data_IF_867208793579
#
_entry.id   IF_867208793579
#
_cell.length_a   1.000
_cell.length_b   1.000
_cell.length_c   1.000
_cell.angle_alpha   90.00
_cell.angle_beta   90.00
_cell.angle_gamma   90.00
#
_symmetry.space_group_name_H-M   'P 1'
#
loop_
_entity.id
_entity.type
_entity.pdbx_description
1 polymer ?
#
# COMPACT_ATOMS: atom_id res chain seq x y z
N UNK A 1 2.53 16.85 -17.08
CA UNK A 1 1.85 17.71 -16.66
C UNK A 1 1.28 16.96 -15.48
N UNK A 2 2.20 17.48 -14.33
CA UNK A 2 2.10 16.81 -12.92
C UNK A 2 2.24 17.75 -11.52
N UNK A 3 1.26 19.21 -12.00
CA UNK A 3 0.87 20.30 -10.30
C UNK A 3 -0.78 19.94 -10.91
N UNK A 4 -1.18 18.74 -9.86
CA UNK A 4 -2.75 18.30 -9.70
C UNK A 4 -2.32 18.88 -7.82
N UNK A 5 -1.60 19.53 -7.30
CA UNK A 5 -1.24 19.82 -6.24
C UNK A 5 -0.54 21.30 -6.10
N UNK A 6 -0.93 22.39 -5.37
CA UNK A 6 -1.02 23.10 -5.38
C UNK A 6 0.97 23.24 -4.48
N UNK A 7 1.85 24.30 -4.32
CA UNK A 7 2.63 23.98 -3.41
C UNK A 7 2.85 24.44 -2.00
N UNK A 8 1.39 25.16 -1.84
CA UNK A 8 1.06 25.49 -0.20
C UNK A 8 0.10 24.30 -0.16
N UNK A 9 -0.38 23.87 -0.66
CA UNK A 9 -1.03 21.97 -0.12
C UNK A 9 0.30 21.13 -0.30
N UNK A 10 1.07 21.12 -0.42
CA UNK A 10 2.51 20.33 -0.24
C UNK A 10 3.08 20.43 1.20
N UNK A 11 2.96 22.15 1.62
CA UNK A 11 4.13 22.22 2.18
C UNK A 11 2.82 22.48 3.70
N UNK A 12 1.74 22.27 3.60
CA UNK A 12 0.72 21.85 4.85
C UNK A 12 0.95 20.39 4.75
N UNK A 13 1.21 19.57 4.15
CA UNK A 13 0.90 18.02 3.98
C UNK A 13 2.57 17.92 4.67
N UNK A 14 3.95 18.82 4.55
CA UNK A 14 4.87 18.56 5.50
C UNK A 14 5.00 18.90 7.12
N UNK A 15 4.12 20.16 7.18
CA UNK A 15 3.82 20.30 8.27
C UNK A 15 2.78 19.57 8.98
N UNK A 16 1.98 18.88 8.93
CA UNK A 16 1.28 18.14 9.18
C UNK A 16 2.31 16.72 9.93
N UNK A 17 2.99 15.97 9.21
CA UNK A 17 4.02 15.24 9.75
C UNK A 17 4.39 15.68 10.91
N UNK A 18 5.03 16.87 11.59
CA UNK A 18 5.61 17.33 12.64
C UNK A 18 4.00 17.50 13.53
N UNK A 19 3.29 17.32 13.31
CA UNK A 19 2.11 17.29 14.88
C UNK A 19 2.41 16.22 15.83
N UNK A 20 1.52 16.50 17.22
CA UNK A 20 1.80 15.44 18.04
C UNK A 20 0.72 14.05 17.23
N UNK A 21 0.76 13.28 17.85
CA UNK A 21 0.21 12.00 17.26
C UNK A 21 -1.13 12.07 17.69
N UNK A 22 -2.64 12.30 17.15
CA UNK A 22 -3.90 11.57 17.73
C UNK A 22 -3.66 10.06 17.45
N UNK A 23 -4.62 9.72 18.73
CA UNK A 23 -4.51 8.36 18.77
C UNK A 23 -5.36 7.79 17.64
N UNK A 24 -4.68 6.67 17.11
CA UNK A 24 -5.25 6.16 15.86
C UNK A 24 -6.27 5.69 16.08
N UNK A 25 -7.66 5.84 15.10
CA UNK A 25 -8.59 4.81 14.68
C UNK A 25 -8.26 2.91 14.89
N UNK A 26 -8.84 2.59 15.93
CA UNK A 26 -8.78 1.57 16.38
C UNK A 26 -10.14 1.15 14.90
N UNK A 27 -9.57 0.53 14.16
CA UNK A 27 -10.86 0.05 12.97
C UNK A 27 -11.71 0.80 12.55
N UNK A 28 -11.54 0.94 10.80
CA UNK A 28 -12.92 1.13 10.14
C UNK A 28 -14.31 0.97 10.64
N UNK A 29 -14.69 0.60 11.21
CA UNK A 29 -16.23 -0.32 11.73
C UNK A 29 -16.90 0.94 11.23
N UNK A 30 -17.51 0.56 10.10
CA UNK A 30 -18.75 1.48 9.88
C UNK A 30 -18.54 3.31 9.45
N UNK A 31 -16.80 3.90 9.45
CA UNK A 31 -16.90 5.26 9.13
C UNK A 31 -17.26 5.19 7.53
N UNK A 32 -17.83 6.26 6.96
CA UNK A 32 -18.28 6.47 5.65
C UNK A 32 -16.85 7.56 5.51
N UNK A 33 -15.81 7.72 4.48
CA UNK A 33 -15.18 8.56 4.32
C UNK A 33 -15.98 9.60 3.68
N UNK A 34 -15.91 10.67 4.15
CA UNK A 34 -16.39 11.80 4.46
C UNK A 34 -15.56 12.45 2.58
N UNK A 35 -16.02 13.27 1.29
CA UNK A 35 -15.89 13.30 0.25
C UNK A 35 -14.73 14.61 0.53
N UNK A 36 -15.29 15.06 1.83
CA UNK A 36 -14.69 16.12 2.15
C UNK A 36 -13.26 16.92 2.99
N UNK A 37 -12.66 15.91 2.80
CA UNK A 37 -11.61 15.90 3.62
C UNK A 37 -10.42 16.48 2.73
N UNK A 38 -9.62 17.46 3.15
CA UNK A 38 -8.67 17.72 3.14
C UNK A 38 -7.12 16.80 2.78
N UNK A 39 -6.79 16.71 1.34
CA UNK A 39 -5.30 16.46 1.52
C UNK A 39 -4.47 16.24 2.42
N UNK A 40 -4.20 17.69 2.58
CA UNK A 40 -3.13 17.68 4.06
C UNK A 40 -3.62 16.88 5.79
N UNK A 41 -4.67 16.62 5.75
CA UNK A 41 -5.31 16.20 6.71
C UNK A 41 -5.04 14.86 6.43
N UNK A 42 -5.15 13.98 5.51
CA UNK A 42 -4.70 12.71 5.08
C UNK A 42 -3.10 12.08 5.41
N UNK A 43 -2.40 13.02 5.82
CA UNK A 43 -0.98 13.71 6.26
C UNK A 43 -0.71 13.27 7.72
N UNK A 44 -0.67 12.10 8.42
CA UNK A 44 -0.75 12.22 10.03
C UNK A 44 1.01 12.21 9.84
N UNK A 45 1.10 12.18 11.39
CA UNK A 45 2.35 11.98 11.96
C UNK A 45 3.15 10.92 12.03
N UNK A 46 2.10 9.71 11.93
CA UNK A 46 2.74 8.44 11.69
C UNK A 46 3.04 7.92 10.12
N UNK A 47 3.00 9.18 9.30
CA UNK A 47 3.68 8.58 7.93
C UNK A 47 4.99 9.44 7.61
N UNK A 48 5.63 10.04 8.77
CA UNK A 48 6.96 10.27 9.35
C UNK A 48 7.36 9.38 9.20
N UNK A 49 7.32 8.09 10.04
CA UNK A 49 7.83 6.86 10.60
C UNK A 49 7.98 5.63 9.28
N UNK A 50 6.96 6.42 8.52
CA UNK A 50 7.29 5.84 6.63
C UNK A 50 8.12 6.06 6.06
N UNK A 51 8.78 7.01 6.08
CA UNK A 51 9.80 8.17 5.36
C UNK A 51 10.90 7.72 6.27
N UNK A 52 10.95 7.91 7.28
CA UNK A 52 12.00 7.14 7.72
C UNK A 52 12.25 5.85 7.29
N UNK A 53 11.61 5.16 7.00
CA UNK A 53 11.55 3.44 7.16
C UNK A 53 12.48 3.33 5.42
N UNK A 54 12.20 4.61 4.33
CA UNK A 54 12.71 4.44 3.29
C UNK A 54 13.80 4.98 2.73
N UNK A 55 14.56 4.97 4.19
CA UNK A 55 16.11 5.31 4.04
C UNK A 55 16.65 5.07 5.40
N UNK A 56 16.36 3.30 6.24
CA UNK A 56 17.18 3.42 7.73
C UNK A 56 18.58 3.83 7.48
N UNK A 57 18.99 4.60 9.10
CA UNK A 57 20.10 4.74 9.28
C UNK A 57 20.38 6.61 8.59
N UNK A 58 19.03 6.70 8.02
CA UNK A 58 19.49 8.43 7.00
C UNK A 58 18.12 9.24 8.08
N UNK A 59 17.59 8.94 9.06
CA UNK A 59 16.69 9.38 9.67
C UNK A 59 17.07 11.21 9.83
N UNK A 60 18.18 11.71 9.98
CA UNK A 60 18.72 12.74 10.10
C UNK A 60 18.58 13.70 8.56
N UNK A 61 18.77 12.98 7.62
CA UNK A 61 18.70 13.76 6.38
C UNK A 61 17.37 13.97 5.66
N UNK A 62 16.74 12.98 6.41
CA UNK A 62 15.03 12.99 6.15
C UNK A 62 14.57 14.02 6.39
N UNK A 63 15.17 14.32 7.95
CA UNK A 63 14.83 15.63 8.80
C UNK A 63 15.11 16.67 7.95
N UNK A 64 16.50 17.01 7.71
CA UNK A 64 16.47 18.14 6.96
C UNK A 64 15.77 18.28 5.87
N UNK A 65 15.65 17.05 4.74
CA UNK A 65 14.93 17.49 3.53
C UNK A 65 13.13 17.75 3.86
N UNK A 66 13.05 17.42 4.76
CA UNK A 66 11.31 17.87 5.72
C UNK A 66 11.28 19.47 5.92
N UNK A 67 12.14 19.92 6.12
CA UNK A 67 12.97 21.59 6.41
C UNK A 67 12.98 21.93 4.91
N UNK A 68 13.30 21.69 3.94
CA UNK A 68 13.28 22.48 2.57
C UNK A 68 12.13 22.77 2.23
N UNK A 69 11.95 23.30 1.76
CA UNK A 69 10.36 23.81 0.08
C UNK A 69 10.70 22.29 -0.35
N UNK A 70 9.09 21.83 -0.55
CA UNK A 70 8.80 20.42 -1.65
C UNK A 70 9.47 21.03 -3.06
N UNK A 71 9.32 21.89 -3.48
CA UNK A 71 9.52 23.12 -4.64
C UNK A 71 11.20 22.24 -4.98
N UNK A 72 11.91 22.44 -4.17
CA UNK A 72 13.44 21.89 -4.16
C UNK A 72 13.91 20.29 -4.07
N UNK A 73 12.78 19.77 -3.69
CA UNK A 73 12.96 18.47 -3.48
C UNK A 73 13.26 17.18 -5.00
N UNK A 74 13.00 17.37 -5.92
CA UNK A 74 13.35 16.89 -7.34
C UNK A 74 14.47 17.10 -7.20
N UNK A 75 15.69 17.93 -6.90
CA UNK A 75 16.93 18.19 -7.27
C UNK A 75 17.86 17.88 -5.92
N UNK A 76 17.26 17.13 -4.65
CA UNK A 76 17.75 16.89 -3.44
C UNK A 76 17.98 15.46 -3.71
N UNK A 77 19.54 15.19 -3.88
CA UNK A 77 20.19 13.61 -3.58
C UNK A 77 19.21 12.42 -2.54
N UNK A 78 18.67 12.76 -1.07
CA UNK A 78 18.09 12.49 -0.46
C UNK A 78 16.42 12.01 -0.95
N UNK A 79 16.16 12.92 -1.70
CA UNK A 79 14.63 12.60 -2.32
C UNK A 79 14.77 11.97 -3.42
N UNK A 80 15.62 12.00 -4.02
CA UNK A 80 16.15 11.18 -5.33
C UNK A 80 16.22 9.46 -4.84
N UNK A 81 17.09 9.35 -4.00
CA UNK A 81 17.49 7.96 -3.25
C UNK A 81 16.17 7.86 -2.68
N UNK A 82 15.33 8.31 -2.08
CA UNK A 82 13.84 7.49 -1.70
C UNK A 82 12.92 7.37 -2.89
N UNK A 83 12.85 8.17 -3.61
CA UNK A 83 12.50 8.01 -4.82
C UNK A 83 12.47 6.63 -5.70
N UNK A 84 13.95 6.44 -5.91
CA UNK A 84 14.43 5.68 -6.04
C UNK A 84 13.96 3.82 -5.29
N UNK A 85 14.00 4.45 -4.11
CA UNK A 85 13.60 3.11 -3.24
C UNK A 85 11.98 2.56 -3.45
N UNK A 86 11.36 3.64 -3.44
CA UNK A 86 10.11 3.43 -3.86
C UNK A 86 9.95 2.91 -5.03
N UNK A 87 10.40 2.86 -6.15
CA UNK A 87 9.86 2.98 -7.45
C UNK A 87 10.59 1.19 -7.68
N UNK A 88 11.33 0.70 -6.54
CA UNK A 88 12.07 -0.68 -6.88
C UNK A 88 11.05 -1.68 -5.64
N UNK A 89 10.54 -0.92 -5.24
CA UNK A 89 9.54 -1.94 -4.15
C UNK A 89 8.40 -2.38 -5.10
N UNK A 90 8.61 -3.73 -5.01
CA UNK A 90 7.46 -4.72 -5.28
C UNK A 90 5.87 -4.70 -4.95
N UNK A 91 5.19 -4.34 -5.93
CA UNK A 91 3.88 -4.32 -5.19
C UNK A 91 3.19 -5.75 -5.18
N UNK A 92 3.62 -6.43 -4.41
CA UNK A 92 2.92 -7.73 -4.06
C UNK A 92 1.45 -7.94 -3.56
N UNK A 93 1.41 -6.81 -3.22
CA UNK A 93 -0.54 -6.67 -2.60
C UNK A 93 -1.47 -6.69 -3.58
N UNK A 94 -1.03 -6.16 -4.69
CA UNK A 94 -1.98 -6.15 -5.89
C UNK A 94 -2.73 -7.57 -6.44
N UNK A 95 -1.42 -8.63 -6.79
CA UNK A 95 -1.51 -9.94 -6.92
C UNK A 95 -2.34 -10.38 -6.12
N UNK A 96 -2.23 -9.92 -4.76
CA UNK A 96 -2.64 -11.21 -3.53
C UNK A 96 -4.15 -10.40 -3.36
N UNK A 97 -4.67 -9.14 -3.88
CA UNK A 97 -5.96 -8.32 -3.56
C UNK A 97 -6.67 -8.76 -4.80
N UNK A 98 -6.07 -9.10 -6.31
CA UNK A 98 -6.65 -9.25 -7.43
C UNK A 98 -6.79 -10.77 -7.39
N UNK A 99 -5.69 -11.70 -6.59
CA UNK A 99 -5.79 -13.26 -6.51
C UNK A 99 -7.22 -13.57 -4.98
N UNK A 100 -7.28 -12.23 -3.86
CA UNK A 100 -8.51 -12.84 -3.23
C UNK A 100 -9.65 -12.09 -4.14
N UNK A 101 -9.73 -11.45 -4.58
CA UNK A 101 -10.84 -10.50 -5.52
C UNK A 101 -11.64 -12.10 -6.62
N UNK A 102 -10.37 -12.57 -7.20
CA UNK A 102 -10.88 -13.67 -7.82
C UNK A 102 -11.27 -14.72 -7.04
N UNK A 103 -11.10 -15.44 -5.85
CA UNK A 103 -11.08 -16.53 -5.15
C UNK A 103 -12.32 -16.05 -4.73
N UNK A 104 -12.66 -14.73 -3.85
CA UNK A 104 -13.82 -14.71 -3.82
C UNK A 104 -15.41 -14.84 -4.73
N UNK A 105 -14.88 -14.12 -5.83
CA UNK A 105 -15.67 -14.22 -6.92
C UNK A 105 -16.24 -14.71 -7.48
N UNK A 106 -15.12 -16.39 -7.69
CA UNK A 106 -15.53 -17.62 -8.14
C UNK A 106 -16.33 -18.93 -7.09
N UNK A 107 -15.52 -18.21 -5.59
CA UNK A 107 -16.24 -18.96 -5.12
C UNK A 107 -17.65 -18.81 -4.57
N UNK A 108 -18.00 -17.11 -4.96
CA UNK A 108 -19.33 -16.71 -4.76
C UNK A 108 -20.48 -17.38 -6.22
N UNK A 109 -19.86 -17.77 -7.06
CA UNK A 109 -20.98 -18.68 -8.23
C UNK A 109 -21.14 -20.12 -7.54
N UNK A 110 -20.09 -20.42 -6.86
CA UNK A 110 -19.84 -21.70 -7.08
C UNK A 110 -21.05 -21.93 -5.92
N UNK A 111 -20.90 -21.38 -4.63
CA UNK A 111 -21.54 -21.62 -3.46
C UNK A 111 -21.52 -20.15 -2.19
N UNK A 112 -22.79 -19.81 -1.59
CA UNK A 112 -22.57 -18.85 -0.65
C UNK A 112 -22.06 -19.59 0.66
N UNK A 113 -22.07 -20.72 1.08
CA UNK A 113 -22.18 -21.82 2.14
C UNK A 113 -20.06 -21.23 2.68
N UNK A 114 -20.44 -21.03 3.57
CA UNK A 114 -18.70 -21.04 4.04
C UNK A 114 -18.36 -22.64 4.07
N UNK A 115 -18.69 -23.32 4.56
CA UNK A 115 -18.91 -25.00 5.27
C UNK A 115 -18.60 -25.12 3.65
N UNK A 116 -19.19 -25.16 2.63
CA UNK A 116 -18.59 -25.90 1.69
C UNK A 116 -17.66 -25.23 0.61
N UNK A 117 -17.66 -23.75 1.25
CA UNK A 117 -16.00 -23.18 0.71
C UNK A 117 -14.87 -23.86 1.09
N UNK A 118 -15.07 -23.62 2.36
CA UNK A 118 -13.93 -24.54 3.05
C UNK A 118 -13.36 -26.15 2.60
N UNK A 119 -14.46 -26.41 2.31
CA UNK A 119 -14.55 -27.92 1.86
C UNK A 119 -13.85 -27.91 0.41
N UNK A 120 -14.13 -27.08 -0.49
CA UNK A 120 -13.59 -26.83 -1.75
C UNK A 120 -12.03 -26.51 -1.80
N UNK A 121 -11.52 -25.43 -0.82
CA UNK A 121 -10.23 -25.41 -0.64
C UNK A 121 -9.61 -26.26 -0.17
N UNK A 122 -10.15 -27.21 0.83
CA UNK A 122 -9.16 -28.53 1.27
C UNK A 122 -9.16 -29.50 0.43
N UNK A 123 -9.90 -29.70 -0.77
CA UNK A 123 -9.81 -30.30 -2.09
C UNK A 123 -8.69 -29.99 -2.96
N UNK A 124 -9.38 -29.10 -3.55
CA UNK A 124 -8.23 -27.96 -4.33
C UNK A 124 -6.25 -28.31 -3.63
N UNK A 125 -6.25 -27.93 -2.23
CA UNK A 125 -5.20 -27.94 -1.70
C UNK A 125 -4.63 -29.66 -1.51
N UNK A 126 -5.32 -30.15 -1.26
CA UNK A 126 -4.82 -31.81 -1.30
C UNK A 126 -5.06 -32.17 -3.11
N UNK A 127 -5.77 -31.52 -3.74
CA UNK A 127 -5.31 -31.94 -5.45
C UNK A 127 -4.00 -31.23 -5.63
N UNK A 128 -3.65 -30.26 -5.12
CA UNK A 128 -1.65 -29.42 -5.96
C UNK A 128 -1.10 -30.33 -5.38
N UNK A 129 -1.53 -30.55 -3.77
CA UNK A 129 0.12 -31.70 -3.54
C UNK A 129 0.39 -32.93 -3.90
N UNK A 130 -0.82 -33.85 -4.16
CA UNK A 130 -1.26 -34.95 -5.13
C UNK A 130 -0.69 -34.41 -6.83
N UNK A 131 -0.69 -33.81 -7.45
CA UNK A 131 -0.33 -33.22 -8.47
C UNK A 131 0.56 -31.90 -8.78
N UNK A 132 1.71 -31.94 -8.72
CA UNK A 132 2.81 -30.72 -8.21
C UNK A 132 2.98 -30.37 -9.64
N UNK A 133 3.04 -31.17 -10.49
CA UNK A 133 3.08 -30.76 -12.36
C UNK A 133 1.73 -30.31 -13.41
N UNK A 134 1.59 -29.22 -13.20
CA UNK A 134 0.79 -29.40 -14.35
C UNK A 134 1.18 -28.01 -14.91
N UNK A 135 2.23 -27.61 -15.28
CA UNK A 135 2.72 -27.04 -16.51
C UNK A 135 1.72 -27.49 -17.82
N UNK A 136 1.37 -26.29 -19.16
CA UNK A 136 0.63 -26.75 -19.99
C UNK A 136 1.88 -28.13 -21.02
N UNK A 137 3.05 -27.85 -20.90
CA UNK A 137 3.62 -28.59 -21.62
C UNK A 137 3.07 -30.65 -21.14
N UNK A 138 2.83 -30.72 -19.80
CA UNK A 138 2.71 -31.81 -19.47
C UNK A 138 0.68 -32.85 -19.94
N UNK A 139 0.55 -31.60 -20.47
CA UNK A 139 -1.09 -32.29 -21.26
C UNK A 139 -0.96 -31.90 -22.50
N UNK A 140 0.46 -31.70 -23.07
CA UNK A 140 0.31 -31.51 -24.47
C UNK A 140 1.53 -32.37 -25.37
N UNK A 141 0.98 -33.59 -24.84
CA UNK A 141 1.53 -35.31 -25.21
C UNK A 141 0.46 -36.05 -25.61
#
# INVERSE_FOLDING_TARGET
MDEIISNEEKEAMVRNLFRRERKGLKRLDGKRFSPDIDLKDLVPSRTRRTLDNLLPGREEEVGTLLEKSPETWETEATFLDMKRNVSQMKVVNDAVERGIALATSFNSIITKDEVQQQYLLKVMAKHRREQPSTSKAAYME
#
